data_IF_050712392104
#
_entry.id   IF_050712392104
#
_cell.length_a   1.000
_cell.length_b   1.000
_cell.length_c   1.000
_cell.angle_alpha   90.00
_cell.angle_beta   90.00
_cell.angle_gamma   90.00
#
_symmetry.space_group_name_H-M   'P 1'
#
loop_
_entity.id
_entity.type
_entity.pdbx_description
1 polymer ?
#
# COMPACT_ATOMS: atom_id res chain seq x y z
N UNK A 1 15.47 -1.16 -3.63
CA UNK A 1 16.43 -1.15 -1.76
C UNK A 1 15.58 -2.48 -1.79
N UNK A 2 16.90 -3.49 -1.35
CA UNK A 2 17.06 -4.97 -1.24
C UNK A 2 17.12 -4.87 0.41
N UNK A 3 16.73 -6.00 1.55
CA UNK A 3 16.82 -6.27 2.55
C UNK A 3 18.16 -7.42 2.98
N UNK A 4 18.81 -7.20 3.95
CA UNK A 4 19.97 -8.06 4.26
C UNK A 4 19.44 -8.51 5.53
N UNK A 5 19.76 -10.20 5.76
CA UNK A 5 19.55 -10.61 6.87
C UNK A 5 20.96 -9.94 8.30
N UNK A 6 20.77 -9.90 9.15
CA UNK A 6 22.10 -9.57 10.30
C UNK A 6 21.45 -10.40 11.42
N UNK A 7 22.15 -10.65 12.43
CA UNK A 7 22.02 -10.75 13.87
C UNK A 7 20.95 -9.71 14.44
N UNK A 8 20.01 -9.92 15.12
CA UNK A 8 19.38 -9.18 15.88
C UNK A 8 19.89 -8.25 16.32
N UNK A 9 20.01 -6.95 16.33
CA UNK A 9 20.06 -5.94 17.29
C UNK A 9 19.52 -4.75 18.13
N UNK A 10 19.95 -4.03 18.94
CA UNK A 10 19.23 -3.17 19.33
C UNK A 10 19.80 -1.58 18.90
N UNK A 11 19.47 -0.60 18.86
CA UNK A 11 20.32 0.32 18.30
C UNK A 11 19.81 1.75 18.38
N UNK A 12 20.00 3.12 19.17
CA UNK A 12 19.09 4.17 18.63
C UNK A 12 19.02 5.02 17.87
N UNK A 13 20.38 4.20 16.90
CA UNK A 13 20.80 4.68 15.17
C UNK A 13 19.79 4.45 14.26
N UNK A 14 18.85 3.48 14.76
CA UNK A 14 17.74 2.62 13.78
C UNK A 14 16.76 2.93 14.18
N UNK A 15 15.52 2.92 12.84
CA UNK A 15 13.91 2.99 13.32
C UNK A 15 13.50 1.43 13.05
N UNK A 16 13.16 0.96 13.57
CA UNK A 16 12.29 -0.32 13.98
C UNK A 16 10.92 -0.35 12.93
N UNK A 17 10.99 -1.00 12.16
CA UNK A 17 9.73 -0.68 11.33
C UNK A 17 8.90 -2.86 11.61
N UNK A 18 7.44 -2.95 11.42
CA UNK A 18 7.41 -3.98 11.36
C UNK A 18 7.21 -4.71 9.74
N UNK A 19 7.58 -5.72 9.87
CA UNK A 19 7.84 -6.37 8.68
C UNK A 19 6.48 -6.79 8.09
N UNK A 20 5.54 -6.40 7.50
CA UNK A 20 4.49 -7.45 7.10
C UNK A 20 4.45 -7.40 5.45
N UNK A 21 4.11 -8.64 5.08
CA UNK A 21 4.01 -9.41 3.74
C UNK A 21 2.75 -8.54 3.11
N UNK A 22 3.33 -7.70 2.43
CA UNK A 22 2.73 -6.96 1.17
C UNK A 22 2.55 -7.20 -0.29
N UNK A 23 2.37 -6.44 -1.06
CA UNK A 23 2.52 -5.98 -2.55
C UNK A 23 3.01 -4.69 -2.27
N UNK A 24 4.44 -4.57 -2.71
CA UNK A 24 4.76 -3.11 -3.14
C UNK A 24 4.53 -2.37 -4.34
N UNK A 25 3.82 -1.40 -3.75
CA UNK A 25 3.15 -0.23 -4.71
C UNK A 25 3.49 1.45 -4.56
N UNK A 26 4.09 1.95 -5.57
CA UNK A 26 4.19 3.18 -5.18
C UNK A 26 3.04 3.74 -5.49
N UNK A 27 2.07 4.82 -4.94
CA UNK A 27 1.04 5.57 -4.85
C UNK A 27 1.47 7.12 -5.26
N UNK A 28 0.81 7.69 -6.66
CA UNK A 28 1.10 8.42 -6.92
C UNK A 28 -0.20 9.55 -6.22
N UNK A 29 0.18 10.28 -5.45
CA UNK A 29 -1.69 11.19 -5.16
C UNK A 29 -1.08 12.40 -5.53
N UNK A 30 -2.33 12.95 -6.73
CA UNK A 30 -2.39 14.14 -7.84
C UNK A 30 -3.27 15.43 -6.57
N UNK A 31 -3.66 15.97 -7.16
CA UNK A 31 -4.93 17.16 -5.95
C UNK A 31 -6.15 16.45 -6.04
N UNK A 32 -6.54 15.10 -6.93
CA UNK A 32 -7.72 14.74 -7.50
C UNK A 32 -8.08 13.08 -7.31
N UNK A 33 -6.39 12.77 -7.52
CA UNK A 33 -6.65 10.91 -8.04
C UNK A 33 -5.79 10.89 -7.21
N UNK A 34 -6.07 9.62 -6.74
CA UNK A 34 -4.60 8.77 -6.62
C UNK A 34 -4.36 7.22 -7.67
N UNK A 35 -3.18 6.99 -7.87
CA UNK A 35 -2.76 5.96 -9.15
C UNK A 35 -1.65 4.79 -8.50
N UNK A 36 -2.31 3.48 -8.43
CA UNK A 36 -1.63 2.66 -7.58
C UNK A 36 -0.59 2.10 -8.58
N UNK A 37 0.58 1.67 -8.64
CA UNK A 37 1.29 1.36 -9.48
C UNK A 37 2.27 -0.14 -8.69
N UNK A 38 2.09 -0.96 -8.95
CA UNK A 38 2.75 -2.02 -8.01
C UNK A 38 4.14 -2.33 -8.68
N UNK A 39 4.97 -3.03 -8.14
CA UNK A 39 6.58 -3.58 -8.41
C UNK A 39 6.38 -3.86 -9.94
N UNK A 40 5.87 -4.44 -10.74
CA UNK A 40 5.74 -4.40 -12.08
C UNK A 40 5.63 -3.29 -13.01
N UNK A 41 5.12 -2.26 -12.90
CA UNK A 41 4.78 -1.22 -13.29
C UNK A 41 3.22 -1.16 -13.86
N UNK A 42 2.45 -2.39 -13.16
CA UNK A 42 1.05 -2.33 -13.33
C UNK A 42 0.30 -1.49 -12.43
N UNK A 43 -0.69 -0.52 -13.23
CA UNK A 43 -1.90 0.04 -12.48
C UNK A 43 -2.97 -0.83 -12.14
N UNK A 44 -2.83 -1.38 -10.39
CA UNK A 44 -3.56 -1.91 -9.91
C UNK A 44 -4.71 -0.87 -9.04
N UNK A 45 -5.09 0.30 -9.39
CA UNK A 45 -6.05 1.45 -8.99
C UNK A 45 -6.95 0.66 -9.29
N UNK A 46 -8.18 0.37 -9.77
CA UNK A 46 -9.27 -0.93 -10.12
C UNK A 46 -9.16 -1.85 -8.93
N UNK A 47 -8.22 -2.88 -8.17
CA UNK A 47 -8.04 -3.60 -7.31
C UNK A 47 -8.11 -3.53 -5.91
N UNK A 48 -8.15 -2.11 -5.87
CA UNK A 48 -7.83 -1.48 -4.33
C UNK A 48 -8.97 -0.28 -4.14
N UNK A 49 -10.15 -0.35 -4.54
CA UNK A 49 -11.03 0.81 -4.55
C UNK A 49 -11.00 1.77 -3.49
N UNK A 50 -10.72 0.81 -1.83
CA UNK A 50 -11.07 2.21 -0.69
C UNK A 50 -9.45 2.65 -0.45
N UNK A 51 -8.67 2.48 -1.59
CA UNK A 51 -7.56 3.38 -1.40
C UNK A 51 -7.44 4.55 -2.91
N UNK A 52 -8.96 4.42 -3.35
CA UNK A 52 -8.54 5.49 -4.26
C UNK A 52 -8.87 7.03 -3.88
N UNK A 53 -9.02 7.62 -2.34
CA UNK A 53 -8.91 8.31 -1.85
C UNK A 53 -7.52 8.90 -0.87
N UNK A 54 -6.50 8.07 -0.96
CA UNK A 54 -5.22 8.59 -0.40
C UNK A 54 -4.87 9.57 -0.41
N UNK A 55 -5.15 10.34 -1.40
CA UNK A 55 -4.61 11.53 -1.95
C UNK A 55 -5.20 13.04 -0.98
N UNK A 56 -6.69 12.30 -0.47
CA UNK A 56 -7.44 13.13 0.76
C UNK A 56 -6.25 13.42 2.02
N UNK A 57 -5.84 12.82 2.39
CA UNK A 57 -4.44 13.13 2.90
C UNK A 57 -3.36 14.13 2.78
N UNK A 58 -2.98 14.05 1.94
CA UNK A 58 -1.78 14.74 1.56
C UNK A 58 -2.29 16.71 0.85
N UNK A 59 -1.20 17.30 1.53
CA UNK A 59 -1.23 18.60 0.98
C UNK A 59 -0.15 18.72 -0.32
N UNK A 60 -0.91 18.64 -1.60
CA UNK A 60 -0.19 18.43 -2.46
C UNK A 60 0.42 17.12 -2.83
N UNK A 61 0.79 17.20 -4.47
CA UNK A 61 1.59 15.92 -5.35
C UNK A 61 2.46 15.20 -4.37
N UNK A 62 2.34 14.13 -3.91
CA UNK A 62 3.54 13.45 -3.50
C UNK A 62 3.37 11.88 -4.21
N UNK A 63 4.50 11.18 -3.96
CA UNK A 63 4.68 9.95 -4.40
C UNK A 63 5.26 9.38 -3.33
N UNK A 64 4.10 8.02 -2.73
CA UNK A 64 4.58 7.08 -1.72
C UNK A 64 5.13 5.82 -2.31
N UNK A 65 6.39 5.53 -1.55
CA UNK A 65 6.36 3.91 -1.62
C UNK A 65 6.29 3.37 -0.12
N UNK A 66 5.31 2.51 -0.69
CA UNK A 66 4.93 1.59 0.57
C UNK A 66 4.56 -0.20 -0.03
N UNK A 67 3.84 -0.43 0.85
CA UNK A 67 3.27 -2.09 0.93
C UNK A 67 1.60 -2.08 1.32
N UNK A 68 1.05 -2.54 0.18
CA UNK A 68 -0.35 -2.63 -0.05
C UNK A 68 -0.64 -4.16 0.90
N UNK A 69 -1.59 -3.52 2.29
CA UNK A 69 -1.49 -5.01 2.97
C UNK A 69 -3.14 -5.24 3.50
N UNK A 70 -3.44 -6.79 3.53
CA UNK A 70 -4.90 -7.02 3.91
C UNK A 70 -4.73 -7.32 5.08
N UNK A 71 -5.83 -6.38 6.00
CA UNK A 71 -5.70 -6.80 7.87
C UNK A 71 -7.19 -7.92 7.66
N UNK A 72 -7.57 -8.17 8.31
CA UNK A 72 -9.00 -9.12 8.54
C UNK A 72 -8.76 -9.29 10.40
N UNK A 73 -9.99 -8.40 10.84
CA UNK A 73 -10.03 -8.36 12.25
C UNK A 73 -8.91 -7.81 13.15
N UNK A 74 -8.34 -7.23 12.56
CA UNK A 74 -7.33 -6.02 12.95
C UNK A 74 -5.45 -6.98 13.05
N UNK A 75 -5.83 -7.62 12.06
CA UNK A 75 -4.56 -8.85 11.98
C UNK A 75 -4.20 -8.95 10.50
N UNK A 76 -2.73 -8.70 10.00
CA UNK A 76 -2.46 -8.95 8.77
C UNK A 76 -2.50 -10.37 8.38
N UNK A 77 -3.34 -10.89 6.84
CA UNK A 77 -4.04 -12.02 6.64
C UNK A 77 -3.46 -12.32 5.45
N UNK A 78 -1.74 -12.63 5.19
CA UNK A 78 -1.10 -12.82 4.04
C UNK A 78 -1.86 -13.96 3.14
N UNK A 79 -2.49 -15.24 3.70
CA UNK A 79 -3.01 -16.47 3.01
C UNK A 79 -4.14 -15.74 2.19
N UNK A 80 -4.88 -15.20 2.53
CA UNK A 80 -5.98 -14.08 1.88
C UNK A 80 -5.12 -13.62 0.60
N UNK A 81 -4.35 -13.20 0.52
CA UNK A 81 -3.90 -11.80 -0.05
C UNK A 81 -3.68 -12.68 -1.54
N UNK A 82 -1.83 -13.96 -1.01
CA UNK A 82 -1.88 -14.49 -2.11
C UNK A 82 -2.86 -15.51 -2.59
N UNK A 83 -3.80 -15.42 -2.26
CA UNK A 83 -4.96 -16.54 -2.78
C UNK A 83 -5.93 -15.20 -3.98
N UNK A 84 -6.10 -14.19 -3.19
CA UNK A 84 -7.06 -13.23 -4.63
C UNK A 84 -5.83 -12.91 -5.70
N UNK A 85 -4.58 -12.96 -5.14
CA UNK A 85 -3.76 -12.53 -6.04
C UNK A 85 -3.46 -13.52 -7.48
N UNK A 86 -3.89 -14.46 -7.31
CA UNK A 86 -3.70 -15.36 -7.85
C UNK A 86 -5.00 -16.09 -8.60
N UNK A 87 -6.44 -15.45 -8.21
CA UNK A 87 -7.94 -16.10 -8.71
C UNK A 87 -7.46 -14.22 -9.79
N UNK A 88 -6.96 -13.18 -9.53
CA UNK A 88 -7.58 -12.22 -10.52
C UNK A 88 -8.32 -11.41 -9.77
N UNK A 89 -9.42 -12.06 -9.04
CA UNK A 89 -10.41 -11.56 -8.55
C UNK A 89 -10.16 -10.10 -7.71
N UNK A 90 -10.84 -8.95 -8.23
CA UNK A 90 -10.70 -8.16 -7.05
C UNK A 90 -11.88 -8.69 -5.99
N UNK A 91 -11.03 -8.11 -4.86
CA UNK A 91 -12.38 -8.68 -3.60
C UNK A 91 -13.72 -7.87 -3.38
N UNK A 92 -14.64 -8.77 -3.35
CA UNK A 92 -15.97 -7.72 -3.64
C UNK A 92 -15.91 -7.14 -1.90
N UNK A 93 -15.68 -6.37 -1.65
CA UNK A 93 -16.28 -5.50 -0.25
C UNK A 93 -17.92 -6.24 -0.26
N UNK A 94 -18.05 -7.26 0.87
CA UNK A 94 -19.25 -6.76 1.33
C UNK A 94 -18.82 -5.91 2.51
N UNK A 95 -19.84 -4.94 1.89
CA UNK A 95 -19.82 -3.08 2.75
C UNK A 95 -21.18 -3.82 3.61
N UNK A 96 -20.83 -4.07 5.06
CA UNK A 96 -21.43 -3.98 6.17
C UNK A 96 -21.77 -3.18 6.60
N UNK A 97 -22.76 -2.02 5.82
CA UNK A 97 -22.80 -0.92 6.80
C UNK A 97 -22.97 -1.25 8.26
N UNK A 98 -22.19 -0.92 9.01
CA UNK A 98 -22.63 -1.08 10.44
C UNK A 98 -21.30 -2.22 11.31
N UNK A 99 -20.56 -1.42 11.62
CA UNK A 99 -19.65 -1.41 13.29
C UNK A 99 -19.24 -3.48 13.58
N UNK A 100 -18.28 -3.67 12.45
CA UNK A 100 -17.91 -4.87 12.38
C UNK A 100 -16.92 -5.07 11.32
N UNK A 101 -15.33 -5.14 11.88
CA UNK A 101 -14.27 -4.65 10.84
C UNK A 101 -14.11 -6.24 10.30
N UNK A 102 -14.46 -6.95 8.99
CA UNK A 102 -14.22 -7.84 8.63
C UNK A 102 -13.13 -7.94 7.66
N UNK A 103 -12.27 -7.15 6.72
CA UNK A 103 -11.43 -7.37 6.03
C UNK A 103 -11.14 -6.23 5.62
N UNK A 104 -9.80 -5.21 6.02
CA UNK A 104 -9.22 -3.59 5.50
C UNK A 104 -8.30 -3.93 4.87
N UNK A 105 -8.29 -3.19 3.56
CA UNK A 105 -6.95 -3.01 3.22
C UNK A 105 -6.32 -1.73 3.61
N UNK A 106 -5.00 -1.69 4.22
CA UNK A 106 -3.87 -0.61 4.36
C UNK A 106 -3.04 0.00 3.44
N UNK A 107 -2.71 1.22 2.81
CA UNK A 107 -1.43 1.18 2.53
C UNK A 107 -0.54 1.85 3.55
N UNK A 108 0.51 1.10 3.89
CA UNK A 108 2.09 1.07 4.71
C UNK A 108 2.58 2.09 3.67
N UNK A 109 3.24 3.56 4.21
CA UNK A 109 3.98 3.91 3.76
C UNK A 109 5.35 3.07 4.10
N UNK A 110 6.35 2.72 3.02
CA UNK A 110 7.76 2.81 3.48
C UNK A 110 8.89 3.56 3.50
N UNK A 111 8.57 4.78 4.18
CA UNK A 111 9.31 5.76 4.38
C UNK A 111 9.87 6.49 2.88
N UNK A 112 8.80 6.84 2.60
CA UNK A 112 9.63 8.10 1.44
C UNK A 112 8.17 8.86 1.06
N UNK A 113 8.25 10.04 1.17
CA UNK A 113 6.93 11.10 0.71
C UNK A 113 7.80 11.83 -0.14
N UNK A 114 8.42 11.58 -1.70
CA UNK A 114 9.05 12.85 -2.20
C UNK A 114 7.76 13.62 -2.82
N UNK A 115 7.51 14.87 -1.87
CA UNK A 115 7.26 16.40 -2.42
C UNK A 115 7.91 16.31 -3.78
N UNK A 116 6.86 16.44 -4.64
CA UNK A 116 7.30 17.09 -6.19
C UNK A 116 8.67 15.65 -7.19
N UNK A 117 7.46 15.47 -7.81
CA UNK A 117 8.15 14.74 -9.52
C UNK A 117 7.26 15.25 -10.57
N UNK A 118 7.68 17.00 -10.56
CA UNK A 118 6.77 17.10 -12.29
C UNK A 118 7.20 15.80 -12.95
N UNK A 119 6.20 16.05 -13.61
CA UNK A 119 5.98 14.35 -14.32
C UNK A 119 6.31 15.13 -15.72
N UNK A 120 7.83 15.12 -16.29
CA UNK A 120 8.12 15.64 -17.46
C UNK A 120 8.40 14.49 -18.01
N UNK A 121 6.99 13.69 -18.88
CA UNK A 121 6.72 12.64 -20.09
C UNK A 121 7.59 11.28 -19.93
N UNK A 122 6.60 10.73 -19.20
CA UNK A 122 6.63 9.00 -20.06
C UNK A 122 5.53 8.83 -21.34
N UNK A 123 5.63 8.23 -22.14
CA UNK A 123 5.38 8.20 -23.39
C UNK A 123 4.09 7.32 -23.43
#
# INVERSE_FOLDING_TARGET
MLFRESEPFDSGDYIFELKLDGIRSLAYLDIDKTVLINKRGKDVTANYPELSSLHAGCRGKAVLDGEIVVFKDGKPDFFRFATAQSLKRPFKNQAVSGGSPGDFRGFRHSLLARRDLDRKTAP
#
